data_IF_825941745907
#
_entry.id   IF_825941745907
#
_cell.length_a   1.000
_cell.length_b   1.000
_cell.length_c   1.000
_cell.angle_alpha   90.00
_cell.angle_beta   90.00
_cell.angle_gamma   90.00
#
_symmetry.space_group_name_H-M   'P 1'
#
loop_
_entity.id
_entity.type
_entity.pdbx_description
1 polymer ?
#
# COMPACT_ATOMS: atom_id res chain seq x y z
N UNK A 1 0.77 -4.91 10.48
CA UNK A 1 -0.01 -4.74 9.22
C UNK A 1 0.31 -2.81 9.46
N UNK A 2 -0.06 -2.19 8.46
CA UNK A 2 -0.03 -0.71 8.00
C UNK A 2 -1.61 -0.19 8.13
N UNK A 3 -1.70 0.90 8.96
CA UNK A 3 -2.45 2.00 8.16
C UNK A 3 -1.84 3.37 8.67
N UNK A 4 -2.29 4.29 7.33
CA UNK A 4 -1.87 5.53 6.97
C UNK A 4 -3.04 6.24 7.00
N UNK A 5 -3.31 7.58 7.09
CA UNK A 5 -3.73 8.76 6.44
C UNK A 5 -3.38 8.99 5.57
N UNK A 6 -4.60 9.43 4.14
CA UNK A 6 -4.51 9.53 3.11
C UNK A 6 -4.04 8.13 2.50
N UNK A 7 -4.79 8.03 1.13
CA UNK A 7 -4.47 7.27 -0.49
C UNK A 7 -3.38 6.96 -0.56
N UNK A 8 -2.94 5.67 -0.50
CA UNK A 8 -2.04 5.44 -2.11
C UNK A 8 -1.90 4.39 -2.93
N UNK A 9 -1.40 4.98 -3.92
CA UNK A 9 -1.38 3.99 -4.78
C UNK A 9 -0.18 2.87 -5.24
N UNK A 10 -0.37 2.15 -5.80
CA UNK A 10 0.80 0.99 -6.09
C UNK A 10 1.18 0.62 -7.31
N UNK A 11 1.64 0.50 -7.75
CA UNK A 11 1.88 -0.14 -9.63
C UNK A 11 2.78 -1.33 -9.39
N UNK A 12 3.34 -2.40 -9.86
CA UNK A 12 3.95 -3.48 -9.50
C UNK A 12 4.88 -3.04 -10.84
N UNK A 13 6.26 -3.02 -10.73
CA UNK A 13 7.36 -2.87 -11.60
C UNK A 13 7.61 -4.06 -11.99
N UNK A 14 8.15 -4.80 -11.46
CA UNK A 14 9.12 -6.19 -11.55
C UNK A 14 8.24 -7.49 -10.19
N UNK A 15 8.27 -8.45 -10.70
CA UNK A 15 8.08 -9.57 -9.72
C UNK A 15 6.10 -9.59 -9.83
N UNK A 16 6.35 -10.66 -8.78
CA UNK A 16 4.89 -11.02 -8.28
C UNK A 16 4.46 -11.58 -6.89
N UNK A 17 3.62 -10.77 -6.61
CA UNK A 17 2.92 -11.35 -4.98
C UNK A 17 1.60 -11.44 -4.85
N UNK A 18 1.37 -10.77 -3.17
CA UNK A 18 0.06 -10.34 -3.23
C UNK A 18 0.29 -9.01 -2.43
N UNK A 19 -0.98 -8.30 -1.87
CA UNK A 19 -1.36 -7.64 -1.29
C UNK A 19 -2.40 -8.14 -0.54
N UNK A 20 -2.57 -7.67 0.88
CA UNK A 20 -3.63 -7.85 1.73
C UNK A 20 -3.98 -6.41 2.17
N UNK A 21 -5.80 -6.05 2.05
CA UNK A 21 -5.90 -5.33 2.38
C UNK A 21 -7.60 -5.55 2.91
N UNK A 22 -7.87 -5.07 3.97
CA UNK A 22 -8.50 -5.11 4.88
C UNK A 22 -9.28 -6.64 5.02
N UNK A 23 -8.13 -7.68 5.29
CA UNK A 23 -8.29 -9.19 5.30
C UNK A 23 -8.09 -9.50 4.16
N UNK A 24 -8.36 -8.73 3.08
CA UNK A 24 -8.36 -9.89 1.24
C UNK A 24 -7.49 -9.60 1.09
N UNK A 25 -7.21 -10.93 0.33
CA UNK A 25 -5.77 -11.26 -0.19
C UNK A 25 -5.81 -10.95 -2.00
N UNK A 26 -4.93 -10.02 -2.83
CA UNK A 26 -5.30 -10.10 -3.81
C UNK A 26 -4.07 -9.98 -4.41
N UNK A 27 -3.69 -11.56 -5.24
CA UNK A 27 -2.85 -11.44 -6.20
C UNK A 27 -2.63 -10.74 -7.20
N UNK A 28 -1.27 -10.27 -7.58
CA UNK A 28 -0.93 -9.03 -8.08
C UNK A 28 0.16 -9.64 -8.89
N UNK A 29 0.60 -9.27 -10.17
CA UNK A 29 1.79 -9.46 -11.07
C UNK A 29 2.37 -7.45 -11.64
N UNK A 30 3.21 -8.07 -12.23
CA UNK A 30 4.12 -7.38 -13.19
C UNK A 30 3.11 -5.95 -14.17
N UNK A 31 2.75 -4.95 -13.66
CA UNK A 31 1.63 -3.84 -14.46
C UNK A 31 0.30 -3.81 -13.69
N UNK A 32 0.33 -4.29 -13.03
CA UNK A 32 -0.98 -3.72 -12.20
C UNK A 32 -0.88 -3.31 -11.00
N UNK A 33 -2.18 -2.35 -10.86
CA UNK A 33 -2.18 -1.55 -10.46
C UNK A 33 -3.17 -1.79 -9.07
N UNK A 34 -2.79 -0.80 -7.94
CA UNK A 34 -3.83 -1.60 -7.01
C UNK A 34 -3.71 0.11 -6.04
N UNK A 35 -5.00 0.14 -4.90
CA UNK A 35 -5.17 1.31 -4.38
C UNK A 35 -5.28 0.85 -2.74
N UNK A 36 -4.26 1.57 -2.07
CA UNK A 36 -4.67 1.54 -0.67
C UNK A 36 -5.68 2.75 -0.54
N UNK A 37 -6.92 2.39 0.19
CA UNK A 37 -7.95 3.79 0.51
C UNK A 37 -7.01 4.22 2.20
N UNK A 38 -7.38 5.68 2.66
CA UNK A 38 -7.07 5.85 3.57
C UNK A 38 -7.58 5.02 5.01
N UNK A 39 -6.98 4.60 6.16
CA UNK A 39 -7.22 3.93 7.08
C UNK A 39 -6.93 2.27 6.63
N UNK A 40 -7.28 2.02 5.50
CA UNK A 40 -7.55 0.69 5.37
C UNK A 40 -5.91 -0.05 5.84
N UNK A 41 -6.26 -1.50 6.53
CA UNK A 41 -5.36 -1.59 7.20
C UNK A 41 -4.86 -2.91 5.99
N UNK A 42 -3.13 -3.04 5.75
CA UNK A 42 -2.45 -3.41 3.90
C UNK A 42 -1.07 -4.18 4.58
N UNK A 43 -0.57 -5.11 3.93
CA UNK A 43 0.61 -5.50 4.10
C UNK A 43 1.08 -5.79 2.71
N UNK A 44 2.10 -5.90 2.14
CA UNK A 44 2.62 -6.62 0.66
C UNK A 44 3.45 -8.11 1.21
N UNK A 45 2.77 -9.02 0.52
CA UNK A 45 3.63 -10.44 0.52
C UNK A 45 4.71 -10.50 -0.72
N UNK A 46 5.52 -10.75 -0.73
CA UNK A 46 6.67 -11.22 -1.36
C UNK A 46 7.18 -12.96 -1.47
N UNK A 47 7.03 -13.52 -2.74
CA UNK A 47 8.26 -14.90 -2.68
C UNK A 47 9.59 -14.34 -3.58
N UNK A 48 9.55 -13.75 -4.03
CA UNK A 48 10.88 -13.20 -4.88
C UNK A 48 10.64 -11.81 -4.59
N UNK A 49 11.70 -11.40 -5.86
CA UNK A 49 11.56 -9.80 -5.93
C UNK A 49 10.88 -9.53 -6.24
N UNK A 50 10.27 -8.35 -5.60
CA UNK A 50 8.90 -7.31 -5.77
C UNK A 50 9.23 -5.98 -5.72
N UNK A 51 9.28 -5.41 -6.77
CA UNK A 51 9.41 -4.26 -6.86
C UNK A 51 8.19 -3.19 -7.27
N UNK A 52 8.25 -2.41 -6.04
CA UNK A 52 6.90 -1.53 -6.46
C UNK A 52 6.92 0.32 -6.22
N UNK A 53 6.07 0.38 -7.64
CA UNK A 53 6.16 2.28 -7.49
C UNK A 53 5.11 2.43 -6.81
N UNK A 54 5.35 3.31 -5.60
CA UNK A 54 3.95 3.99 -5.10
C UNK A 54 4.22 5.76 -4.72
N UNK A 55 3.26 5.74 -5.28
CA UNK A 55 2.60 7.27 -4.90
C UNK A 55 1.26 7.60 -4.35
N UNK A 56 1.32 8.57 -3.47
CA UNK A 56 0.11 8.94 -2.74
C UNK A 56 0.10 10.46 -2.05
N UNK A 57 -1.36 11.03 -1.19
CA UNK A 57 -1.85 12.11 -1.22
C UNK A 57 -1.24 12.24 0.49
N UNK A 58 0.04 11.55 0.75
CA UNK A 58 0.89 11.91 1.97
C UNK A 58 1.37 13.63 2.00
N UNK A 59 1.67 14.02 1.41
CA UNK A 59 2.26 15.55 1.69
C UNK A 59 1.16 16.45 1.85
N UNK A 60 0.03 16.26 1.62
CA UNK A 60 -1.40 17.23 1.63
C UNK A 60 -1.42 16.84 3.20
N UNK A 61 -1.41 15.13 3.46
CA UNK A 61 -2.04 15.09 5.19
C UNK A 61 -0.87 15.55 5.88
N UNK A 62 0.32 15.37 5.55
CA UNK A 62 1.30 16.16 6.23
C UNK A 62 1.22 17.36 6.66
N UNK A 63 1.20 18.56 5.56
CA UNK A 63 1.09 20.00 5.13
C UNK A 63 0.03 20.00 6.00
N UNK A 64 -1.01 19.86 6.68
CA UNK A 64 -2.22 20.21 7.58
C UNK A 64 -2.50 19.66 8.50
N UNK A 65 -0.86 18.74 9.20
CA UNK A 65 -1.00 18.21 9.83
C UNK A 65 -2.26 17.22 10.62
N UNK A 66 -3.25 16.07 9.47
CA UNK A 66 -3.82 14.93 9.74
C UNK A 66 -3.05 13.82 9.47
N UNK A 67 -1.76 14.14 9.18
CA UNK A 67 -1.37 12.60 8.87
C UNK A 67 -1.07 11.83 10.48
N UNK A 68 -1.73 10.52 10.07
CA UNK A 68 -1.13 9.75 11.47
C UNK A 68 -0.69 8.20 10.65
N UNK A 69 0.28 7.34 11.27
CA UNK A 69 0.60 5.99 10.68
C UNK A 69 0.16 5.13 12.21
N UNK A 70 0.11 3.79 11.73
CA UNK A 70 -0.16 2.41 12.89
C UNK A 70 0.55 1.42 12.13
N UNK A 71 1.16 0.78 12.50
CA UNK A 71 1.85 -0.61 12.38
C UNK A 71 1.43 -1.41 13.49
N UNK A 72 0.78 -2.67 13.31
CA UNK A 72 0.16 -3.83 13.78
C UNK A 72 1.81 -3.97 14.97
N UNK A 73 2.08 -4.72 16.01
CA UNK A 73 3.34 -4.95 16.93
C UNK A 73 3.57 -6.76 16.26
#
# INVERSE_FOLDING_TARGET
MRRDVGSTVFQVFEGNGAVVMDGETHSVEKGDMFVVPSWIPWSLQAETGFDLFRFSDAPIMEKLGFMRSWVDA
#
